data_IF_929723332879
#
_entry.id   IF_929723332879
#
_cell.length_a   1.000
_cell.length_b   1.000
_cell.length_c   1.000
_cell.angle_alpha   90.00
_cell.angle_beta   90.00
_cell.angle_gamma   90.00
#
_symmetry.space_group_name_H-M   'P 1'
#
loop_
_entity.id
_entity.type
_entity.pdbx_description
1 polymer ?
#
# COMPACT_ATOMS: atom_id res chain seq x y z
N UNK A 1 -9.81 -7.02 29.84
CA UNK A 1 -10.75 -6.34 29.04
C UNK A 1 -9.39 -6.58 28.01
N UNK A 2 -8.98 -4.61 28.14
CA UNK A 2 -8.33 -4.31 27.14
C UNK A 2 -7.06 -5.10 26.46
N UNK A 3 -6.65 -5.91 27.49
CA UNK A 3 -5.37 -6.75 26.72
C UNK A 3 -6.03 -7.84 26.15
N UNK A 4 -7.18 -8.41 26.43
CA UNK A 4 -7.43 -9.59 25.18
C UNK A 4 -8.24 -8.61 24.04
N UNK A 5 -8.53 -7.72 23.61
CA UNK A 5 -8.83 -6.89 22.67
C UNK A 5 -7.59 -6.69 22.04
N UNK A 6 -6.41 -6.22 22.35
CA UNK A 6 -5.42 -6.05 22.01
C UNK A 6 -4.72 -7.10 21.22
N UNK A 7 -4.78 -8.22 21.91
CA UNK A 7 -4.07 -9.32 21.67
C UNK A 7 -5.08 -10.07 19.98
N UNK A 8 -6.40 -10.09 20.56
CA UNK A 8 -7.32 -10.09 19.20
C UNK A 8 -6.98 -9.28 18.13
N UNK A 9 -6.59 -7.93 18.03
CA UNK A 9 -5.91 -7.14 16.82
C UNK A 9 -5.21 -7.80 16.52
N UNK A 10 -4.11 -8.37 17.18
CA UNK A 10 -2.81 -8.73 17.00
C UNK A 10 -2.84 -9.98 16.10
N UNK A 11 -3.61 -10.62 16.65
CA UNK A 11 -3.43 -12.11 15.41
C UNK A 11 -4.61 -11.44 14.49
N UNK A 12 -5.40 -10.74 14.55
CA UNK A 12 -6.17 -10.70 13.18
C UNK A 12 -5.67 -10.07 12.07
N UNK A 13 -4.28 -9.22 12.49
CA UNK A 13 -3.29 -8.27 11.41
C UNK A 13 -2.30 -10.00 11.18
N UNK A 14 -1.78 -10.22 12.01
CA UNK A 14 -0.92 -11.77 11.63
C UNK A 14 -1.65 -12.63 10.67
N UNK A 15 -2.78 -12.48 10.40
CA UNK A 15 -3.63 -13.17 9.32
C UNK A 15 -3.73 -13.10 8.23
N UNK A 16 -3.39 -11.49 7.87
CA UNK A 16 -3.53 -11.26 6.69
C UNK A 16 -2.85 -11.62 5.50
N UNK A 17 -1.37 -12.45 5.76
CA UNK A 17 -0.91 -13.17 4.72
C UNK A 17 -1.45 -14.63 4.69
N UNK A 18 -2.39 -14.57 5.18
CA UNK A 18 -2.73 -16.39 5.54
C UNK A 18 -3.05 -17.40 4.09
N UNK A 19 -3.42 -16.09 2.64
CA UNK A 19 -3.09 -17.01 1.70
C UNK A 19 -2.04 -17.56 1.39
N UNK A 20 -0.78 -17.01 1.54
CA UNK A 20 0.68 -16.93 0.77
C UNK A 20 1.27 -18.19 1.74
N UNK A 21 0.65 -18.13 3.47
CA UNK A 21 1.08 -19.39 4.07
C UNK A 21 0.29 -20.26 3.41
N UNK A 22 -0.85 -20.91 3.32
CA UNK A 22 -1.61 -21.43 2.68
C UNK A 22 -0.92 -22.24 1.65
N UNK A 23 -0.39 -21.57 0.45
CA UNK A 23 0.07 -22.17 -0.83
C UNK A 23 1.17 -22.76 -0.09
N UNK A 24 2.22 -21.99 0.97
CA UNK A 24 3.22 -22.82 1.14
C UNK A 24 3.49 -24.04 1.58
N UNK A 25 2.20 -23.82 2.85
CA UNK A 25 1.99 -25.42 3.58
C UNK A 25 1.28 -26.57 2.51
N UNK A 26 0.34 -25.95 1.50
CA UNK A 26 0.00 -27.28 0.71
C UNK A 26 1.09 -27.51 -0.72
N UNK A 27 1.51 -27.01 -0.45
CA UNK A 27 3.35 -27.18 -1.17
C UNK A 27 4.38 -28.57 -1.00
N UNK A 28 4.01 -28.16 0.83
CA UNK A 28 4.78 -28.85 1.61
C UNK A 28 4.31 -30.01 1.57
N UNK A 29 3.04 -30.28 1.95
CA UNK A 29 2.48 -31.69 2.00
C UNK A 29 2.14 -32.34 0.74
N UNK A 30 1.94 -31.43 -0.32
CA UNK A 30 1.35 -32.26 -1.20
C UNK A 30 3.17 -32.55 -2.65
N UNK A 31 4.29 -32.43 -1.86
CA UNK A 31 5.60 -31.97 -2.70
C UNK A 31 5.60 -33.08 -3.68
N UNK A 32 5.49 -34.22 -3.06
CA UNK A 32 5.76 -35.38 -4.20
C UNK A 32 4.44 -35.77 -5.23
N UNK A 33 3.49 -35.40 -4.86
CA UNK A 33 2.41 -35.08 -5.78
C UNK A 33 2.41 -33.88 -6.83
N UNK A 34 2.95 -33.39 -6.42
CA UNK A 34 3.24 -31.53 -7.51
C UNK A 34 4.63 -32.05 -8.26
N UNK A 35 5.53 -33.05 -7.75
CA UNK A 35 6.58 -33.17 -8.39
C UNK A 35 6.08 -34.37 -9.92
N UNK A 36 5.77 -35.15 -9.18
CA UNK A 36 5.27 -36.35 -10.24
C UNK A 36 4.04 -35.73 -11.72
N UNK A 37 3.00 -34.93 -10.67
CA UNK A 37 1.83 -34.78 -11.73
C UNK A 37 1.67 -33.01 -12.06
N UNK A 38 2.18 -32.62 -11.55
CA UNK A 38 1.90 -31.14 -12.00
C UNK A 38 3.04 -30.05 -12.20
N UNK A 39 4.37 -31.06 -12.07
CA UNK A 39 5.68 -30.00 -12.58
C UNK A 39 5.93 -30.31 -14.36
N UNK A 40 5.89 -29.17 -14.77
CA UNK A 40 6.55 -28.95 -15.92
C UNK A 40 7.49 -29.66 -16.83
N UNK A 41 8.61 -30.22 -15.58
CA UNK A 41 9.93 -30.79 -16.33
C UNK A 41 10.01 -32.56 -15.44
N UNK A 42 9.25 -32.74 -15.07
CA UNK A 42 8.74 -34.05 -14.56
C UNK A 42 9.44 -35.37 -15.71
N UNK A 43 9.19 -35.12 -16.77
CA UNK A 43 9.72 -36.41 -17.74
C UNK A 43 11.28 -36.16 -18.05
N UNK A 44 11.77 -35.04 -17.39
CA UNK A 44 13.40 -34.79 -17.50
C UNK A 44 14.03 -35.22 -16.42
N UNK A 45 14.94 -36.00 -16.86
CA UNK A 45 15.83 -36.51 -16.15
C UNK A 45 17.20 -36.04 -15.31
N UNK A 46 17.28 -35.10 -15.92
CA UNK A 46 17.62 -33.81 -14.47
C UNK A 46 17.00 -32.54 -14.59
N UNK A 47 15.68 -32.80 -13.69
CA UNK A 47 14.76 -32.04 -13.14
C UNK A 47 15.71 -31.25 -12.08
N UNK A 48 15.47 -29.79 -13.10
CA UNK A 48 16.02 -28.74 -11.56
C UNK A 48 14.64 -27.85 -10.89
N UNK A 49 13.24 -27.83 -11.33
CA UNK A 49 12.35 -27.50 -10.99
C UNK A 49 12.13 -27.99 -9.93
N UNK A 50 11.86 -29.51 -9.55
CA UNK A 50 10.94 -29.74 -8.20
C UNK A 50 10.19 -29.54 -7.65
N UNK A 51 8.99 -28.64 -8.65
CA UNK A 51 7.80 -28.29 -8.41
C UNK A 51 7.86 -26.21 -8.28
N UNK A 52 9.37 -25.90 -8.28
CA UNK A 52 9.37 -24.77 -8.27
C UNK A 52 8.78 -23.88 -8.84
N UNK A 53 8.75 -23.89 -9.89
CA UNK A 53 8.01 -23.29 -11.06
C UNK A 53 6.66 -23.00 -10.87
N UNK A 54 5.45 -24.16 -10.46
CA UNK A 54 4.42 -23.82 -9.80
C UNK A 54 4.45 -23.41 -8.78
N UNK A 55 5.07 -23.62 -7.80
CA UNK A 55 5.07 -22.60 -6.37
C UNK A 55 5.64 -21.18 -6.88
N UNK A 56 6.01 -20.91 -7.40
CA UNK A 56 6.58 -19.38 -7.87
C UNK A 56 5.41 -18.85 -9.12
N UNK A 57 4.46 -19.86 -9.54
CA UNK A 57 3.42 -19.36 -10.23
C UNK A 57 2.34 -19.04 -9.58
N UNK A 58 2.11 -20.10 -8.56
CA UNK A 58 1.16 -19.68 -7.67
C UNK A 58 1.28 -18.37 -6.57
N UNK A 59 2.47 -18.37 -6.71
CA UNK A 59 2.46 -17.01 -5.53
C UNK A 59 2.47 -15.54 -6.21
N UNK A 60 3.24 -15.65 -7.44
CA UNK A 60 2.85 -14.38 -8.22
C UNK A 60 1.02 -14.19 -8.19
N UNK A 61 0.66 -15.45 -8.94
CA UNK A 61 -0.77 -15.29 -9.19
C UNK A 61 -1.23 -14.62 -7.41
N UNK A 62 -0.99 -15.03 -6.35
CA UNK A 62 -1.75 -14.47 -4.95
C UNK A 62 -1.20 -12.93 -5.22
N UNK A 63 -0.24 -12.35 -5.17
CA UNK A 63 0.48 -11.44 -4.92
C UNK A 63 -0.26 -10.12 -6.15
N UNK A 64 -0.71 -10.93 -7.02
CA UNK A 64 -1.04 -9.60 -8.64
C UNK A 64 -2.19 -9.27 -7.75
N UNK A 65 -2.98 -10.48 -7.53
CA UNK A 65 -4.77 -10.33 -6.88
C UNK A 65 -4.40 -9.16 -5.77
N UNK A 66 -3.80 -9.29 -4.70
CA UNK A 66 -3.48 -8.65 -3.83
C UNK A 66 -2.99 -6.85 -4.61
N UNK A 67 -2.23 -6.85 -5.54
CA UNK A 67 -1.96 -5.02 -6.23
C UNK A 67 -3.46 -4.91 -6.50
N UNK A 68 -3.88 -5.78 -7.08
CA UNK A 68 -5.26 -5.24 -7.76
C UNK A 68 -6.17 -5.04 -7.16
N UNK A 69 -6.34 -5.81 -5.78
CA UNK A 69 -7.31 -5.30 -4.38
C UNK A 69 -7.05 -3.70 -4.05
N UNK A 70 -5.57 -3.91 -3.85
CA UNK A 70 -5.18 -2.48 -3.61
C UNK A 70 -5.67 -1.30 -4.61
N UNK A 71 -4.86 -0.98 -5.55
CA UNK A 71 -5.38 -0.20 -6.66
C UNK A 71 -7.03 0.03 -6.55
N UNK A 72 -7.74 -1.31 -6.32
CA UNK A 72 -9.44 -0.84 -6.37
C UNK A 72 -9.78 -0.06 -4.66
N UNK A 73 -9.06 -0.44 -3.86
CA UNK A 73 -9.28 0.26 -2.48
C UNK A 73 -9.12 2.05 -2.94
N UNK A 74 -7.27 2.45 -3.31
CA UNK A 74 -6.73 3.17 -3.52
C UNK A 74 -7.68 4.64 -4.12
N UNK A 75 -8.59 3.69 -5.46
CA UNK A 75 -9.63 4.63 -6.35
C UNK A 75 -10.77 4.70 -5.71
N UNK A 76 -11.32 3.74 -4.56
CA UNK A 76 -12.44 4.18 -4.04
C UNK A 76 -12.28 5.17 -2.91
N UNK A 77 -10.90 5.22 -2.39
CA UNK A 77 -10.72 6.15 -1.48
C UNK A 77 -10.53 7.52 -2.42
N UNK A 78 -9.65 7.84 -3.23
CA UNK A 78 -10.06 9.07 -4.29
C UNK A 78 -11.06 9.53 -4.75
N UNK A 79 -12.10 8.52 -5.26
CA UNK A 79 -13.54 8.75 -5.00
C UNK A 79 -14.49 9.68 -4.06
N UNK A 80 -13.86 9.34 -2.53
CA UNK A 80 -14.79 9.68 -1.59
C UNK A 80 -14.22 11.30 -0.95
N UNK A 81 -13.12 11.08 -1.12
CA UNK A 81 -12.36 12.36 -1.35
C UNK A 81 -13.10 13.48 -2.56
N UNK A 82 -12.78 13.17 -3.39
CA UNK A 82 -13.29 13.73 -4.67
C UNK A 82 -15.01 14.34 -4.13
N UNK A 83 -15.45 13.52 -3.73
CA UNK A 83 -17.45 13.74 -3.34
C UNK A 83 -17.11 14.71 -1.90
N UNK A 84 -16.36 14.13 -1.23
CA UNK A 84 -16.17 15.11 -0.21
C UNK A 84 -16.11 16.46 -0.07
N UNK A 85 -15.24 16.97 -1.33
CA UNK A 85 -15.05 18.01 -2.00
C UNK A 85 -15.81 18.86 -2.76
N UNK A 86 -16.68 18.35 -2.98
CA UNK A 86 -17.37 18.63 -3.60
C UNK A 86 -18.89 19.32 -3.19
N UNK A 87 -19.09 18.47 -1.85
CA UNK A 87 -20.07 18.95 -1.01
C UNK A 87 -19.50 20.35 0.21
N UNK A 88 -18.41 20.70 0.04
CA UNK A 88 -18.00 21.84 1.17
C UNK A 88 -18.60 22.88 0.11
N UNK A 89 -19.79 23.27 0.16
CA UNK A 89 -20.22 24.48 -0.42
C UNK A 89 -20.40 25.35 0.24
N UNK A 90 -19.03 26.95 -0.07
CA UNK A 90 -18.91 27.93 0.59
C UNK A 90 -20.07 28.98 0.75
N UNK A 91 -21.11 28.95 1.76
CA UNK A 91 -22.27 29.67 1.71
C UNK A 91 -20.86 31.36 2.26
N UNK A 92 -21.16 32.06 1.19
CA UNK A 92 -20.41 33.31 0.81
C UNK A 92 -21.44 34.36 1.66
N UNK A 93 -22.00 34.53 2.77
CA UNK A 93 -22.53 35.36 3.45
C UNK A 93 -21.39 36.87 3.88
N UNK A 94 -21.50 37.93 3.16
CA UNK A 94 -21.09 38.80 2.90
C UNK A 94 -21.18 39.60 4.77
N UNK A 95 -20.28 39.66 5.59
CA UNK A 95 -20.57 40.48 6.41
C UNK A 95 -18.97 40.94 6.63
N UNK A 96 -18.58 42.18 6.47
CA UNK A 96 -17.52 43.05 6.76
C UNK A 96 -18.09 43.41 8.18
N UNK A 97 -16.83 42.96 9.11
CA UNK A 97 -16.89 43.50 10.25
C UNK A 97 -15.45 42.66 11.29
N UNK A 98 -14.47 44.32 11.43
CA UNK A 98 -13.80 44.16 12.46
C UNK A 98 -12.80 43.34 12.45
N UNK A 99 -11.47 43.67 12.62
CA UNK A 99 -10.33 43.36 12.97
C UNK A 99 -9.69 42.84 14.28
N UNK A 100 -9.76 41.70 15.08
CA UNK A 100 -9.15 41.85 16.16
C UNK A 100 -8.39 40.45 16.29
N UNK A 101 -6.90 40.93 16.91
CA UNK A 101 -5.76 40.28 17.03
C UNK A 101 -6.45 38.93 17.86
N UNK A 102 -5.63 37.93 18.06
CA UNK A 102 -4.81 36.94 18.91
C UNK A 102 -5.76 35.92 19.10
N UNK A 103 -5.33 34.42 19.51
CA UNK A 103 -4.10 34.00 19.07
C UNK A 103 -4.00 32.80 18.24
N UNK A 104 -2.59 32.53 17.80
CA UNK A 104 -2.67 31.06 17.20
C UNK A 104 -2.59 29.59 18.29
N UNK A 105 -3.64 28.73 17.82
CA UNK A 105 -3.14 27.08 18.44
C UNK A 105 -3.49 26.38 17.56
N UNK A 106 -2.68 25.96 16.89
CA UNK A 106 -2.33 24.27 15.83
C UNK A 106 -3.80 23.91 15.54
N UNK A 107 -4.01 24.65 14.43
CA UNK A 107 -4.14 23.92 12.75
C UNK A 107 -3.51 23.11 12.20
N UNK A 108 -3.46 21.30 12.18
CA UNK A 108 -3.02 20.86 11.55
C UNK A 108 -3.12 20.89 10.08
N UNK A 109 -2.33 21.92 9.18
CA UNK A 109 -1.90 22.07 8.33
C UNK A 109 -0.98 21.17 7.69
N UNK A 110 -1.67 20.62 6.72
CA UNK A 110 -0.50 19.38 6.21
C UNK A 110 0.05 20.92 4.75
N UNK A 111 1.06 21.19 4.86
CA UNK A 111 1.88 21.89 3.70
C UNK A 111 2.08 20.74 3.07
N UNK A 112 1.47 20.47 1.47
CA UNK A 112 2.31 19.71 0.83
C UNK A 112 2.83 20.49 -0.09
N UNK A 113 4.34 20.20 -0.53
CA UNK A 113 5.36 20.50 -1.19
C UNK A 113 4.86 21.65 -2.29
N UNK A 114 4.82 23.04 -1.90
CA UNK A 114 5.10 23.84 -3.10
C UNK A 114 6.84 24.15 -3.05
N UNK A 115 6.59 22.97 -4.01
CA UNK A 115 7.92 23.86 -5.17
C UNK A 115 8.19 24.99 -4.91
N UNK A 116 10.02 24.92 -4.23
CA UNK A 116 11.03 25.78 -4.13
C UNK A 116 12.03 24.76 -4.93
N UNK A 117 11.44 25.23 -6.22
CA UNK A 117 12.72 24.50 -7.23
C UNK A 117 13.99 24.91 -6.39
N UNK A 118 14.83 23.83 -6.59
CA UNK A 118 16.41 24.17 -6.39
C UNK A 118 17.19 24.31 -7.21
N UNK A 119 17.34 25.78 -6.71
CA UNK A 119 18.97 26.59 -7.58
C UNK A 119 20.11 26.15 -7.09
N UNK A 120 21.32 25.63 -7.41
CA UNK A 120 22.41 25.30 -7.02
C UNK A 120 22.88 26.78 -6.83
N UNK A 121 23.92 26.82 -6.09
CA UNK A 121 24.44 28.22 -5.66
C UNK A 121 24.83 28.75 -6.72
N UNK A 122 25.04 29.67 -6.82
CA UNK A 122 25.76 31.03 -8.20
C UNK A 122 27.01 31.34 -7.47
N UNK A 123 28.14 30.46 -8.27
CA UNK A 123 29.70 31.11 -8.19
C UNK A 123 30.07 32.42 -8.19
N UNK A 124 30.10 33.46 -7.85
CA UNK A 124 30.64 34.76 -8.05
C UNK A 124 32.26 34.73 -8.47
N UNK A 125 31.80 34.59 -9.69
CA UNK A 125 33.22 34.67 -10.54
C UNK A 125 33.47 36.28 -10.06
N UNK A 126 34.47 37.02 -9.53
CA UNK A 126 35.15 38.51 -9.39
C UNK A 126 36.41 38.66 -10.29
N UNK A 127 36.23 39.04 -11.58
CA UNK A 127 37.71 39.21 -12.22
C UNK A 127 38.29 40.80 -11.22
N UNK A 128 39.21 40.39 -10.37
CA UNK A 128 40.75 41.40 -10.80
C UNK A 128 41.47 41.36 -12.00
#
# INVERSE_FOLDING_TARGET
MKKRIAISFSILILALPIVKVAILIQFGFNRDYIIENLCVERDNAINTCQGQCLLSQKLNEASNKEKEQESFLVKLVEQLFIIKNKYVGIKSNHIIGHISKTPVTNSFVIRIFESQIFHPPIFLNRPY
#
